data_IF_514613553203
#
_entry.id   IF_514613553203
#
_cell.length_a   1.000
_cell.length_b   1.000
_cell.length_c   1.000
_cell.angle_alpha   90.00
_cell.angle_beta   90.00
_cell.angle_gamma   90.00
#
_symmetry.space_group_name_H-M   'P 1'
#
loop_
_entity.id
_entity.type
_entity.pdbx_description
1 polymer ?
#
# COMPACT_ATOMS: atom_id res chain seq x y z
N UNK A 1 16.25 -16.18 14.97
CA UNK A 1 15.99 -16.79 14.20
C UNK A 1 15.18 -15.74 13.70
N UNK A 2 15.47 -14.04 12.50
CA UNK A 2 13.85 -13.55 12.02
C UNK A 2 13.43 -14.37 10.88
N UNK A 3 12.58 -14.64 10.87
CA UNK A 3 11.51 -15.08 9.80
C UNK A 3 10.70 -14.03 8.75
N UNK A 4 10.81 -13.79 7.81
CA UNK A 4 10.04 -13.10 6.90
C UNK A 4 9.59 -13.64 5.84
N UNK A 5 8.29 -12.83 4.81
CA UNK A 5 7.77 -13.44 3.58
C UNK A 5 8.64 -12.73 2.56
N UNK A 6 8.91 -14.09 1.65
CA UNK A 6 9.16 -13.39 0.42
C UNK A 6 8.46 -13.60 -0.65
N UNK A 7 7.70 -13.19 -2.00
CA UNK A 7 6.98 -13.40 -2.86
C UNK A 7 8.03 -13.05 -4.05
N UNK A 8 7.77 -13.53 -5.09
CA UNK A 8 8.19 -13.69 -6.71
C UNK A 8 8.28 -12.59 -7.38
N UNK A 9 6.90 -11.71 -6.97
CA UNK A 9 6.54 -10.43 -7.69
C UNK A 9 5.13 -10.10 -6.35
N UNK A 10 4.76 -8.85 -6.61
CA UNK A 10 3.61 -8.22 -6.67
C UNK A 10 2.35 -9.57 -7.12
N UNK A 11 1.41 -9.10 -6.64
CA UNK A 11 -0.22 -9.52 -6.88
C UNK A 11 -0.08 -8.72 -8.39
N UNK A 12 -1.02 -9.20 -9.29
CA UNK A 12 -0.75 -9.17 -10.46
C UNK A 12 -2.19 -9.86 -11.44
N UNK A 13 -2.56 -8.96 -12.29
CA UNK A 13 -4.12 -8.97 -12.70
C UNK A 13 -3.82 -10.22 -14.09
N UNK A 14 -4.51 -11.08 -14.02
CA UNK A 14 -4.43 -11.93 -15.14
C UNK A 14 -5.85 -11.99 -15.94
N UNK A 15 -6.13 -12.04 -17.17
CA UNK A 15 -7.67 -12.05 -17.80
C UNK A 15 -8.00 -13.82 -17.89
N UNK A 16 -8.71 -13.77 -17.23
CA UNK A 16 -9.52 -15.50 -17.06
C UNK A 16 -10.87 -15.34 -17.93
N UNK A 17 -10.65 -16.30 -18.57
CA UNK A 17 -12.01 -16.29 -19.39
C UNK A 17 -12.66 -17.89 -19.18
N UNK A 18 -13.63 -17.26 -18.70
CA UNK A 18 -14.91 -18.56 -17.84
C UNK A 18 -15.07 -19.45 -19.02
N UNK A 19 -14.69 -20.47 -19.11
CA UNK A 19 -15.27 -21.97 -19.87
C UNK A 19 -16.71 -22.23 -20.14
N UNK A 20 -16.98 -21.95 -19.24
CA UNK A 20 -18.96 -22.14 -19.42
C UNK A 20 -19.52 -20.84 -19.88
N UNK A 21 -19.09 -19.86 -19.64
CA UNK A 21 -19.73 -18.51 -20.27
C UNK A 21 -19.20 -17.92 -21.44
N UNK A 22 -17.88 -17.82 -21.38
CA UNK A 22 -17.17 -17.19 -22.50
C UNK A 22 -16.74 -15.54 -21.76
N UNK A 23 -17.49 -15.81 -21.08
CA UNK A 23 -16.84 -13.90 -20.34
C UNK A 23 -16.00 -13.84 -20.03
N UNK A 24 -14.79 -12.87 -20.22
CA UNK A 24 -13.14 -11.92 -19.91
C UNK A 24 -13.71 -11.46 -18.61
N UNK A 25 -12.94 -12.00 -17.73
CA UNK A 25 -12.76 -10.94 -16.50
C UNK A 25 -11.42 -11.22 -16.01
N UNK A 26 -11.03 -10.35 -15.23
CA UNK A 26 -9.50 -10.10 -14.67
C UNK A 26 -9.64 -11.00 -13.35
N UNK A 27 -8.45 -11.70 -12.86
CA UNK A 27 -8.34 -11.97 -11.71
C UNK A 27 -6.87 -12.07 -10.87
N UNK A 28 -7.34 -11.45 -9.87
CA UNK A 28 -6.20 -10.81 -9.26
C UNK A 28 -5.54 -12.39 -8.87
N UNK A 29 -3.87 -12.85 -9.06
CA UNK A 29 -2.88 -13.53 -8.98
C UNK A 29 -2.27 -13.30 -7.94
N UNK A 30 -1.48 -14.52 -7.40
CA UNK A 30 -0.50 -13.99 -6.21
C UNK A 30 0.25 -14.87 -6.05
N UNK A 31 1.12 -15.29 -6.35
CA UNK A 31 2.33 -16.54 -5.83
C UNK A 31 2.39 -16.89 -4.04
N UNK A 32 2.51 -18.29 -3.93
CA UNK A 32 2.70 -18.29 -2.40
C UNK A 32 3.34 -17.93 -2.13
N UNK A 33 3.37 -17.26 -0.59
CA UNK A 33 4.31 -16.83 -0.06
C UNK A 33 5.46 -17.64 0.68
N UNK A 34 6.68 -17.13 0.72
CA UNK A 34 7.83 -18.43 0.93
C UNK A 34 8.20 -17.55 2.34
N UNK A 35 8.51 -18.29 3.16
CA UNK A 35 9.18 -18.26 4.82
C UNK A 35 10.18 -18.68 4.57
N UNK A 36 11.12 -17.48 4.69
CA UNK A 36 12.75 -17.48 4.86
C UNK A 36 12.96 -16.68 6.12
N UNK A 37 14.74 -17.45 6.45
CA UNK A 37 15.66 -16.17 7.13
C UNK A 37 15.97 -15.35 6.77
N UNK A 38 15.57 -13.66 7.31
CA UNK A 38 16.19 -12.88 6.61
C UNK A 38 17.54 -12.41 6.15
N UNK A 39 18.27 -13.42 6.81
CA UNK A 39 19.88 -13.33 6.20
C UNK A 39 19.89 -14.26 4.78
N UNK A 40 19.16 -15.37 4.36
CA UNK A 40 18.72 -15.33 2.82
C UNK A 40 18.52 -14.22 2.49
N UNK A 41 17.75 -12.97 2.60
CA UNK A 41 17.51 -11.91 1.87
C UNK A 41 19.04 -10.80 1.56
N UNK A 42 19.54 -10.60 2.60
CA UNK A 42 20.17 -9.92 2.78
C UNK A 42 21.83 -10.60 1.96
N UNK A 43 21.69 -12.05 1.92
CA UNK A 43 23.08 -12.57 1.04
C UNK A 43 22.56 -12.37 -0.38
N UNK A 44 21.29 -12.50 -1.03
CA UNK A 44 20.92 -12.28 -2.11
C UNK A 44 21.18 -11.25 -2.35
N UNK A 45 20.76 -9.75 -1.74
CA UNK A 45 21.44 -8.26 -1.80
C UNK A 45 22.84 -8.16 -2.21
N UNK A 46 23.43 -8.43 -0.72
CA UNK A 46 24.65 -8.65 -1.09
C UNK A 46 26.18 -9.18 -2.61
N UNK A 47 25.55 -10.48 -2.84
CA UNK A 47 25.77 -11.45 -3.95
C UNK A 47 25.08 -10.95 -5.09
N UNK A 48 24.71 -9.71 -5.60
CA UNK A 48 24.06 -8.77 -6.30
C UNK A 48 23.08 -10.02 -7.01
N UNK A 49 22.22 -11.01 -6.76
CA UNK A 49 21.87 -11.91 -7.49
C UNK A 49 20.95 -11.39 -8.16
N UNK A 50 20.45 -10.44 -7.96
CA UNK A 50 19.01 -9.49 -9.35
C UNK A 50 19.90 -8.42 -9.68
N UNK A 51 21.05 -8.63 -10.26
CA UNK A 51 21.96 -7.11 -10.36
C UNK A 51 21.43 -7.01 -12.20
N UNK A 52 21.34 -8.66 -13.25
CA UNK A 52 20.99 -8.24 -14.18
C UNK A 52 19.47 -7.44 -14.56
N UNK A 53 18.07 -8.31 -13.76
CA UNK A 53 17.04 -7.24 -13.89
C UNK A 53 17.18 -5.83 -13.27
N UNK A 54 17.92 -5.29 -12.13
CA UNK A 54 17.74 -4.02 -11.53
C UNK A 54 18.69 -3.19 -12.67
N UNK A 55 20.10 -3.42 -13.23
CA UNK A 55 21.17 -2.73 -14.59
C UNK A 55 19.65 -2.70 -15.58
N UNK A 56 18.99 -4.04 -16.04
CA UNK A 56 17.43 -3.56 -16.96
C UNK A 56 16.72 -2.69 -16.96
N UNK A 57 16.73 -2.42 -15.66
CA UNK A 57 15.07 -1.74 -14.89
C UNK A 57 15.84 0.07 -15.08
N UNK A 58 16.82 0.23 -14.50
CA UNK A 58 17.44 1.68 -14.41
C UNK A 58 17.74 2.30 -15.28
N UNK A 59 17.93 1.17 -16.58
CA UNK A 59 18.41 2.02 -18.00
C UNK A 59 17.02 2.67 -18.36
N UNK A 60 15.58 2.43 -17.92
CA UNK A 60 14.40 2.92 -18.47
C UNK A 60 14.05 4.42 -17.60
N UNK A 61 15.08 4.33 -16.40
CA UNK A 61 14.46 5.36 -14.95
C UNK A 61 14.27 6.30 -15.32
N UNK A 62 15.49 7.30 -15.82
CA UNK A 62 14.95 8.60 -16.62
C UNK A 62 14.52 8.68 -17.78
N UNK A 63 13.86 7.89 -18.62
CA UNK A 63 13.54 7.90 -19.99
C UNK A 63 12.28 7.53 -20.62
N UNK A 64 11.58 6.15 -19.57
CA UNK A 64 10.70 5.42 -19.75
C UNK A 64 9.81 4.71 -18.62
N UNK A 65 9.60 5.88 -17.75
CA UNK A 65 9.03 5.45 -16.75
C UNK A 65 7.92 4.39 -16.15
N UNK A 66 7.13 4.36 -17.49
CA UNK A 66 6.66 2.93 -17.50
C UNK A 66 7.39 1.82 -17.76
N UNK A 67 7.90 1.42 -18.34
CA UNK A 67 8.30 0.70 -19.02
C UNK A 67 9.43 -0.11 -17.80
N UNK A 68 10.33 1.25 -16.99
CA UNK A 68 10.69 0.89 -15.81
C UNK A 68 9.80 0.38 -14.54
N UNK A 69 8.70 1.30 -14.30
CA UNK A 69 8.15 0.42 -13.58
C UNK A 69 7.08 -1.15 -13.59
N UNK A 70 6.89 -1.66 -14.71
CA UNK A 70 6.66 -2.59 -15.64
C UNK A 70 7.98 -4.09 -15.01
N UNK A 71 8.87 -3.40 -15.08
CA UNK A 71 10.41 -4.41 -15.17
C UNK A 71 10.27 -4.50 -13.39
N UNK A 72 9.94 -3.17 -13.09
CA UNK A 72 10.13 -3.48 -11.53
C UNK A 72 9.36 -4.11 -10.62
N UNK A 73 8.13 -4.01 -11.20
CA UNK A 73 6.94 -4.60 -10.92
C UNK A 73 7.63 -6.66 -10.97
N UNK A 74 8.02 -6.64 -11.73
CA UNK A 74 8.61 -8.31 -11.56
C UNK A 74 9.76 -8.94 -10.59
N UNK A 75 10.38 -7.90 -10.12
CA UNK A 75 11.25 -7.99 -8.77
C UNK A 75 10.42 -8.55 -7.74
N UNK A 76 11.44 -10.27 -6.86
CA UNK A 76 10.89 -10.33 -5.87
C UNK A 76 10.44 -8.99 -5.09
N UNK A 77 9.56 -9.46 -3.95
CA UNK A 77 9.31 -8.68 -2.84
C UNK A 77 8.55 -9.41 -1.29
N UNK A 78 9.42 -8.97 -0.78
CA UNK A 78 10.19 -9.05 0.74
C UNK A 78 8.69 -7.96 2.36
N UNK A 79 8.31 -9.06 2.69
CA UNK A 79 7.28 -8.61 3.36
C UNK A 79 8.35 -8.56 4.76
N UNK A 80 8.61 -8.08 5.38
CA UNK A 80 10.23 -7.78 6.61
C UNK A 80 8.98 -7.44 7.54
N UNK A 81 8.20 -7.17 7.83
CA UNK A 81 7.20 -7.48 8.85
C UNK A 81 6.69 -8.92 9.58
N UNK A 82 7.01 -9.65 8.60
CA UNK A 82 6.42 -10.69 9.72
C UNK A 82 6.48 -12.29 8.19
N UNK A 83 5.86 -13.30 8.61
CA UNK A 83 5.12 -14.36 7.83
C UNK A 83 3.61 -13.94 7.71
N UNK A 84 3.05 -14.08 6.29
CA UNK A 84 2.04 -13.90 6.40
C UNK A 84 1.39 -14.94 5.15
N UNK A 85 0.51 -15.46 5.40
CA UNK A 85 0.12 -16.19 4.58
C UNK A 85 -0.79 -15.86 3.20
N UNK A 86 -0.64 -14.68 2.93
CA UNK A 86 -1.19 -13.81 1.49
C UNK A 86 -0.77 -12.21 1.29
N UNK A 87 -0.43 -12.06 0.84
CA UNK A 87 -0.32 -10.15 0.96
C UNK A 87 -1.58 -9.27 0.84
N UNK A 88 -1.71 -9.23 2.42
CA UNK A 88 -2.02 -8.51 3.03
C UNK A 88 -2.28 -8.24 4.18
N UNK A 89 -2.78 -6.96 4.85
CA UNK A 89 -2.62 -6.69 6.47
C UNK A 89 -3.02 -7.90 7.37
N UNK A 90 -4.63 -8.67 7.22
CA UNK A 90 -5.48 -9.43 7.76
C UNK A 90 -4.87 -11.16 7.38
N UNK A 91 -3.24 -11.05 6.75
CA UNK A 91 -3.17 -12.24 6.91
C UNK A 91 -1.40 -12.60 7.83
N UNK A 92 -1.29 -11.53 8.39
CA UNK A 92 -0.17 -11.59 9.55
C UNK A 92 -0.28 -12.93 10.01
N UNK A 93 0.92 -14.02 9.74
CA UNK A 93 0.73 -14.77 11.16
C UNK A 93 1.75 -15.08 12.26
N UNK A 94 2.89 -14.19 11.73
CA UNK A 94 3.88 -13.87 12.92
C UNK A 94 4.51 -12.82 12.83
N UNK A 95 4.59 -12.00 13.93
CA UNK A 95 5.49 -10.36 13.34
C UNK A 95 7.06 -10.94 13.68
N UNK A 96 7.74 -10.23 13.03
CA UNK A 96 9.24 -10.05 12.68
C UNK A 96 9.88 -9.12 13.85
N UNK A 97 9.39 -8.31 13.95
CA UNK A 97 9.78 -6.83 14.94
C UNK A 97 10.73 -5.85 14.46
N UNK A 98 10.31 -6.31 12.99
CA UNK A 98 11.07 -5.21 11.80
C UNK A 98 10.09 -4.18 11.31
N UNK A 99 10.18 -3.02 10.97
CA UNK A 99 9.79 -1.89 10.28
C UNK A 99 10.29 -1.78 8.84
N UNK A 100 10.37 -1.12 8.06
CA UNK A 100 11.04 -0.87 6.47
C UNK A 100 10.81 0.97 6.63
N UNK A 101 11.61 1.38 6.05
CA UNK A 101 11.38 2.71 5.55
C UNK A 101 12.59 3.50 4.66
N UNK A 102 11.69 4.14 3.62
CA UNK A 102 12.49 4.18 3.09
C UNK A 102 13.01 5.31 2.52
N UNK A 103 13.75 5.92 2.06
CA UNK A 103 14.62 7.05 1.76
C UNK A 103 14.68 7.26 -0.02
N UNK A 104 13.65 7.89 -0.57
CA UNK A 104 13.42 7.74 -1.94
C UNK A 104 13.67 9.20 -2.55
N UNK A 105 14.06 9.10 -4.23
CA UNK A 105 14.70 10.83 -4.75
C UNK A 105 15.90 11.70 -4.03
N UNK A 106 16.59 10.86 -3.83
CA UNK A 106 18.00 11.09 -2.90
C UNK A 106 18.36 11.91 -4.37
N UNK A 107 19.19 12.72 -4.24
CA UNK A 107 20.30 13.28 -5.20
C UNK A 107 21.27 13.11 -5.07
N UNK A 108 22.32 12.89 -6.29
CA UNK A 108 23.45 12.53 -6.11
C UNK A 108 24.34 13.03 -4.98
N UNK A 109 24.49 14.11 -5.30
CA UNK A 109 25.48 14.95 -4.27
C UNK A 109 25.27 14.31 -2.84
N UNK A 110 23.79 13.92 -2.08
CA UNK A 110 23.25 14.10 -1.55
C UNK A 110 23.40 11.93 -0.43
N UNK A 111 23.58 10.97 -1.42
CA UNK A 111 23.56 9.78 -1.45
C UNK A 111 24.50 9.92 -0.16
N UNK A 112 25.64 10.23 -0.65
CA UNK A 112 26.87 9.75 0.28
C UNK A 112 26.83 10.48 2.04
N UNK A 113 26.10 11.48 2.27
CA UNK A 113 25.75 12.05 3.46
C UNK A 113 24.46 11.28 3.96
N UNK A 114 23.44 11.02 3.41
CA UNK A 114 21.98 10.02 3.71
C UNK A 114 22.68 8.84 4.29
N UNK A 115 23.68 8.18 3.31
CA UNK A 115 24.48 7.09 3.63
C UNK A 115 25.18 6.42 4.88
N UNK A 116 26.02 7.78 5.08
CA UNK A 116 26.70 8.19 6.60
C UNK A 116 25.72 8.02 7.90
N UNK A 117 24.52 9.39 7.38
CA UNK A 117 23.67 9.49 8.59
C UNK A 117 23.19 7.72 8.78
N UNK A 118 22.39 7.36 7.89
CA UNK A 118 21.94 5.77 8.09
C UNK A 118 22.86 4.47 8.33
N UNK A 119 24.28 4.32 8.58
CA UNK A 119 24.79 3.59 8.73
C UNK A 119 25.51 3.87 10.74
N UNK A 120 25.53 5.24 10.48
CA UNK A 120 26.13 5.15 12.40
C UNK A 120 24.62 6.04 12.93
N UNK A 121 23.59 5.21 12.65
CA UNK A 121 22.36 5.66 13.19
C UNK A 121 22.20 4.47 14.41
N UNK A 122 22.01 4.34 15.46
CA UNK A 122 22.09 3.21 16.17
C UNK A 122 20.84 2.00 16.16
N UNK A 123 19.74 2.78 15.78
CA UNK A 123 18.57 2.14 15.42
C UNK A 123 18.77 1.38 13.86
N UNK A 124 19.50 1.48 13.28
CA UNK A 124 20.14 0.64 11.68
C UNK A 124 20.28 -0.30 11.89
N UNK A 125 19.29 -1.54 11.63
CA UNK A 125 19.80 -2.84 11.85
C UNK A 125 20.49 -3.25 10.47
N UNK A 126 19.62 -2.67 9.47
CA UNK A 126 20.33 -2.82 7.68
C UNK A 126 20.05 -1.72 7.06
N UNK A 127 20.76 -1.72 5.97
CA UNK A 127 20.49 -0.21 5.18
C UNK A 127 21.11 -0.45 4.19
N UNK A 128 20.39 -0.70 2.91
CA UNK A 128 20.73 -1.10 1.35
C UNK A 128 20.24 0.13 0.29
N UNK A 129 21.03 0.16 -0.88
CA UNK A 129 20.42 1.16 -2.01
C UNK A 129 19.34 0.40 -2.85
N UNK A 130 18.63 1.32 -2.69
CA UNK A 130 17.24 0.93 -3.03
C UNK A 130 16.70 0.14 -4.84
N UNK A 131 16.32 -0.78 -5.42
CA UNK A 131 16.25 -0.83 -6.74
C UNK A 131 15.90 0.43 -7.44
N UNK A 132 16.23 1.23 -7.21
CA UNK A 132 16.06 2.66 -8.35
C UNK A 132 17.56 3.23 -8.29
N UNK A 133 18.26 2.56 -7.07
CA UNK A 133 19.65 3.75 -7.15
C UNK A 133 19.51 5.00 -7.22
N UNK A 134 18.27 5.02 -6.52
CA UNK A 134 18.48 7.29 -6.07
C UNK A 134 17.13 6.60 -4.29
N UNK A 135 17.62 6.16 -3.43
CA UNK A 135 17.37 6.11 -2.61
C UNK A 135 18.29 4.82 -1.74
N UNK A 136 17.72 4.94 -0.55
CA UNK A 136 18.11 3.69 0.43
C UNK A 136 16.48 2.90 1.35
N UNK A 137 16.52 2.32 1.55
CA UNK A 137 15.98 1.25 2.15
C UNK A 137 16.63 0.89 3.59
N UNK A 138 16.11 1.23 4.71
CA UNK A 138 16.64 0.86 5.93
C UNK A 138 15.15 0.08 7.21
N UNK A 139 16.06 -0.59 7.60
CA UNK A 139 15.30 -2.25 8.41
C UNK A 139 15.68 -1.33 9.86
N UNK A 140 14.38 -0.92 10.25
CA UNK A 140 14.68 -0.70 11.89
C UNK A 140 14.17 -1.99 12.86
N UNK A 141 14.79 -2.44 13.95
CA UNK A 141 13.91 -3.06 14.96
C UNK A 141 13.20 -2.76 15.44
N UNK A 142 11.68 -2.78 16.16
CA UNK A 142 10.98 -2.54 16.65
C UNK A 142 10.02 -3.15 18.31
N UNK A 143 9.96 -2.91 19.25
CA UNK A 143 9.35 -3.50 20.33
C UNK A 143 7.59 -4.15 19.79
N UNK A 144 6.96 -5.06 19.74
CA UNK A 144 5.66 -5.35 20.17
C UNK A 144 4.56 -5.29 18.86
N UNK A 145 5.91 -5.35 17.72
CA UNK A 145 4.99 -4.63 16.23
C UNK A 145 4.01 -6.01 15.88
N UNK A 146 3.03 -5.64 16.35
CA UNK A 146 1.72 -6.78 16.19
C UNK A 146 0.63 -7.03 15.02
N UNK A 147 0.67 -5.10 15.07
CA UNK A 147 -0.44 -5.59 13.58
C UNK A 147 -0.47 -4.16 13.20
N UNK A 148 -1.19 -3.75 12.04
CA UNK A 148 -1.22 -2.62 11.15
C UNK A 148 -0.62 -1.11 11.93
N UNK A 149 -1.52 -1.30 13.11
CA UNK A 149 -1.76 0.12 13.85
C UNK A 149 -0.24 0.64 14.69
N UNK A 150 -0.24 -0.10 14.60
CA UNK A 150 1.58 -0.12 15.63
C UNK A 150 2.45 0.03 14.59
N UNK A 151 2.50 -0.66 13.96
CA UNK A 151 3.00 -0.40 12.79
C UNK A 151 2.89 0.75 11.69
N UNK A 152 2.07 1.35 11.63
CA UNK A 152 1.79 2.68 11.31
C UNK A 152 2.46 3.68 12.58
N UNK A 153 1.91 3.39 13.49
CA UNK A 153 2.64 4.71 14.77
C UNK A 153 4.15 4.31 14.80
N UNK A 154 4.93 3.46 14.58
CA UNK A 154 6.04 3.39 14.39
C UNK A 154 6.50 3.81 13.53
N UNK A 155 6.29 3.87 11.75
CA UNK A 155 6.57 4.81 10.86
C UNK A 155 6.36 6.32 10.97
N UNK A 156 5.47 6.25 11.52
CA UNK A 156 5.11 7.99 11.88
C UNK A 156 6.04 8.41 13.09
N UNK A 157 6.47 7.95 14.10
CA UNK A 157 7.33 7.94 14.99
C UNK A 157 8.93 8.34 13.93
N UNK A 158 9.17 7.38 13.47
CA UNK A 158 10.59 7.61 12.95
C UNK A 158 10.15 8.08 11.40
N UNK A 159 9.36 8.78 11.00
CA UNK A 159 9.35 9.91 10.03
C UNK A 159 10.06 11.03 11.04
N UNK A 160 9.35 11.29 11.88
CA UNK A 160 9.73 12.95 13.14
C UNK A 160 10.87 12.25 13.14
N UNK A 161 11.83 11.03 13.75
CA UNK A 161 12.77 11.16 13.99
C UNK A 161 13.89 11.48 13.22
N UNK A 162 13.69 10.45 11.96
CA UNK A 162 14.45 11.37 10.91
C UNK A 162 14.38 12.21 10.36
N UNK A 163 13.57 13.15 9.94
CA UNK A 163 13.32 14.25 10.19
C UNK A 163 13.82 14.38 8.38
N UNK A 164 13.43 13.60 7.63
CA UNK A 164 14.47 13.66 6.08
C UNK A 164 13.51 14.42 5.27
N UNK A 165 14.02 15.24 4.07
CA UNK A 165 13.29 15.55 3.28
C UNK A 165 13.41 14.66 2.22
N UNK A 166 13.88 13.19 2.37
CA UNK A 166 14.09 12.24 1.16
C UNK A 166 13.14 11.16 1.93
N UNK A 167 12.44 11.07 2.80
CA UNK A 167 11.22 10.30 3.85
C UNK A 167 10.08 10.03 2.88
N UNK A 168 9.64 8.57 2.16
CA UNK A 168 8.67 8.15 1.01
C UNK A 168 7.48 8.38 1.81
N UNK A 169 6.48 9.28 1.99
CA UNK A 169 5.31 9.06 2.51
C UNK A 169 4.39 7.93 2.19
N UNK A 170 4.79 7.09 1.09
CA UNK A 170 4.06 5.99 1.07
C UNK A 170 4.56 4.88 1.60
N UNK A 171 5.27 4.73 2.45
CA UNK A 171 6.00 3.61 3.14
C UNK A 171 4.67 2.68 4.36
N UNK A 172 3.14 3.35 4.84
CA UNK A 172 2.66 2.38 5.67
C UNK A 172 2.00 0.97 5.14
N UNK A 173 1.66 0.59 5.91
CA UNK A 173 0.91 -1.00 6.00
C UNK A 173 1.70 -1.76 6.36
N UNK A 174 0.92 -2.60 7.45
CA UNK A 174 2.30 -3.83 7.94
C UNK A 174 2.70 -5.04 6.83
N UNK A 175 2.23 -5.04 5.62
CA UNK A 175 1.94 -6.09 4.08
C UNK A 175 2.93 -5.18 3.31
N UNK A 176 3.38 -4.07 4.20
CA UNK A 176 4.39 -3.60 2.36
C UNK A 176 5.24 -3.95 1.97
N UNK A 177 5.16 -4.19 1.11
CA UNK A 177 5.96 -4.79 -0.05
C UNK A 177 7.65 -4.28 -0.09
N UNK A 178 8.45 -4.70 -0.13
CA UNK A 178 10.07 -3.85 -0.30
C UNK A 178 10.08 -4.83 -1.72
N UNK A 179 10.52 -4.40 -2.44
CA UNK A 179 11.46 -4.79 -3.71
C UNK A 179 12.76 -5.02 -3.37
N UNK A 180 13.33 -6.43 -3.95
CA UNK A 180 14.34 -6.72 -3.91
C UNK A 180 15.77 -5.89 -4.42
N UNK A 181 16.81 -5.77 -4.05
CA UNK A 181 17.49 -4.54 -4.86
C UNK A 181 19.13 -5.74 -4.94
N UNK A 182 20.00 -5.32 -5.63
CA UNK A 182 21.00 -5.57 -5.16
C UNK A 182 22.60 -4.62 -4.81
N UNK A 183 22.53 -5.28 -3.97
CA UNK A 183 23.82 -3.53 -2.69
C UNK A 183 25.29 -4.54 -2.30
N UNK A 184 26.41 -4.68 -2.85
CA UNK A 184 27.58 -5.06 -2.23
C UNK A 184 28.07 -4.95 -1.00
N UNK A 185 27.32 -3.48 -0.90
CA UNK A 185 28.19 -2.21 0.36
C UNK A 185 26.47 -2.76 1.21
N UNK A 186 25.34 -3.10 1.02
CA UNK A 186 24.81 -3.79 2.44
C UNK A 186 25.15 -3.81 3.57
N UNK A 187 25.06 -2.59 4.21
CA UNK A 187 25.32 -2.54 5.86
C UNK A 187 24.49 -2.55 6.79
N UNK A 188 24.88 -3.77 7.65
CA UNK A 188 24.07 -4.50 8.62
C UNK A 188 24.93 -4.62 9.83
N UNK A 189 23.90 -4.15 11.25
CA UNK A 189 24.19 -4.07 12.79
C UNK A 189 23.41 -5.33 13.81
N UNK A 190 23.46 -6.66 13.61
CA UNK A 190 22.87 -7.38 14.75
C UNK A 190 22.68 -7.23 16.01
N UNK A 191 23.41 -6.01 15.91
CA UNK A 191 23.80 -5.44 17.67
C UNK A 191 22.92 -3.95 17.59
N UNK A 192 22.06 -3.60 16.24
CA UNK A 192 21.35 -2.25 16.32
C UNK A 192 20.39 -2.26 17.96
N UNK A 193 19.70 -0.60 18.31
CA UNK A 193 19.27 -0.76 19.40
C UNK A 193 17.46 -1.21 18.68
N UNK A 194 16.86 -1.52 19.75
CA UNK A 194 15.32 -1.86 19.47
C UNK A 194 14.98 -0.56 19.43
N UNK A 195 14.03 -0.34 18.63
CA UNK A 195 13.08 1.34 18.38
C UNK A 195 11.76 0.86 19.31
N UNK A 196 11.47 1.36 20.60
CA UNK A 196 10.22 1.59 21.47
C UNK A 196 9.22 2.81 21.34
N UNK A 197 9.33 3.63 20.65
CA UNK A 197 8.86 5.28 20.76
C UNK A 197 7.41 4.53 19.59
N UNK A 198 6.21 4.73 20.10
CA UNK A 198 5.26 5.15 19.06
C UNK A 198 4.75 6.51 19.50
N UNK A 199 4.05 7.00 18.06
CA UNK A 199 3.29 7.64 17.84
C UNK A 199 1.60 7.35 17.71
N UNK A 200 1.47 7.83 18.93
CA UNK A 200 -0.26 7.56 19.58
C UNK A 200 -0.54 8.37 18.44
N UNK A 201 -1.32 8.44 17.65
CA UNK A 201 -2.15 8.85 17.25
C UNK A 201 -3.11 8.76 18.52
N UNK A 202 -4.31 10.26 18.95
CA UNK A 202 -5.08 9.87 19.85
C UNK A 202 -6.66 9.24 18.97
N UNK A 203 -6.43 8.21 18.81
CA UNK A 203 -7.85 7.38 18.76
C UNK A 203 -8.84 7.92 19.88
N UNK A 204 -9.68 8.39 19.33
CA UNK A 204 -10.52 8.76 20.25
C UNK A 204 -11.29 8.01 21.61
N UNK A 205 -10.65 8.33 22.57
CA UNK A 205 -10.42 7.42 23.99
C UNK A 205 -11.87 7.00 24.19
N UNK A 206 -12.18 5.63 23.60
CA UNK A 206 -13.21 5.26 24.19
C UNK A 206 -13.01 4.38 25.98
N UNK A 207 -13.27 5.67 26.53
CA UNK A 207 -13.60 5.38 28.39
C UNK A 207 -15.27 5.57 27.88
N UNK A 208 -15.93 4.10 27.70
CA UNK A 208 -16.97 4.30 28.36
C UNK A 208 -17.68 3.27 27.66
N UNK A 209 -18.27 2.33 28.78
CA UNK A 209 -19.15 1.29 28.16
C UNK A 209 -20.55 1.82 27.48
N UNK A 210 -20.26 1.36 26.45
CA UNK A 210 -21.69 1.98 25.13
C UNK A 210 -21.03 0.95 24.05
N UNK A 211 -21.99 -0.06 23.93
CA UNK A 211 -22.09 -0.64 22.50
C UNK A 211 -21.42 0.04 21.11
N UNK A 212 -20.70 -0.34 20.38
CA UNK A 212 -20.15 0.48 19.39
C UNK A 212 -20.81 0.45 17.96
N UNK A 213 -21.83 1.46 17.73
CA UNK A 213 -22.31 2.00 16.63
C UNK A 213 -20.86 2.65 16.12
N UNK A 214 -19.77 1.94 15.33
CA UNK A 214 -19.30 2.76 14.47
C UNK A 214 -20.27 3.83 13.32
N UNK A 215 -19.65 4.77 13.47
CA UNK A 215 -20.45 5.30 12.50
C UNK A 215 -20.34 4.58 10.82
N UNK A 216 -21.12 4.50 10.33
CA UNK A 216 -21.57 4.47 9.35
C UNK A 216 -21.06 4.56 7.61
N UNK A 217 -20.45 6.04 8.03
CA UNK A 217 -19.88 6.88 7.03
C UNK A 217 -18.60 7.16 7.38
N UNK A 218 -17.99 7.84 6.19
CA UNK A 218 -16.77 8.73 6.80
C UNK A 218 -16.73 9.85 7.20
N UNK A 219 -16.07 10.12 8.43
CA UNK A 219 -16.45 11.54 9.09
C UNK A 219 -14.83 11.85 8.52
N UNK A 220 -14.74 12.71 7.74
CA UNK A 220 -13.09 13.79 7.61
C UNK A 220 -13.47 14.74 6.71
N UNK A 221 -12.70 15.97 6.89
CA UNK A 221 -12.82 17.15 6.13
C UNK A 221 -13.10 17.46 4.79
N UNK A 222 -13.51 18.50 4.27
CA UNK A 222 -13.76 18.51 3.13
C UNK A 222 -12.85 17.61 2.10
N UNK A 223 -11.69 18.69 2.50
CA UNK A 223 -10.19 18.34 2.45
C UNK A 223 -9.57 17.26 1.90
N UNK A 224 -9.95 16.42 2.91
CA UNK A 224 -9.72 15.08 2.80
C UNK A 224 -10.28 13.61 2.11
N UNK A 225 -11.58 14.32 2.25
CA UNK A 225 -13.10 14.17 0.99
C UNK A 225 -12.31 13.60 -0.50
N UNK A 226 -11.78 15.12 -1.05
CA UNK A 226 -11.46 15.49 -1.67
C UNK A 226 -10.39 14.70 -2.55
N UNK A 227 -9.36 14.57 -1.65
CA UNK A 227 -8.08 13.60 -1.95
C UNK A 227 -8.29 12.39 -1.84
N UNK A 228 -9.35 11.74 -1.58
CA UNK A 228 -10.17 10.10 -1.68
C UNK A 228 -10.56 9.88 -2.72
N UNK A 229 -11.59 11.28 -3.05
CA UNK A 229 -12.35 11.03 -4.70
C UNK A 229 -11.37 11.06 -5.50
N UNK A 230 -10.29 12.32 -5.57
CA UNK A 230 -9.52 12.02 -7.04
C UNK A 230 -8.43 11.14 -6.46
N UNK A 231 -8.30 10.27 -5.73
CA UNK A 231 -7.95 8.80 -5.85
C UNK A 231 -8.77 7.60 -6.17
N UNK A 232 -10.10 7.33 -5.77
CA UNK A 232 -10.91 6.67 -6.33
C UNK A 232 -11.44 7.25 -8.26
N UNK A 233 -11.14 8.31 -8.50
CA UNK A 233 -11.09 8.68 -10.08
C UNK A 233 -10.38 8.13 -10.39
N UNK A 234 -9.15 7.88 -10.23
CA UNK A 234 -8.30 7.15 -10.76
C UNK A 234 -8.10 5.77 -11.27
N UNK A 235 -9.04 4.99 -9.95
CA UNK A 235 -9.60 3.90 -10.48
C UNK A 235 -11.25 3.43 -11.61
N UNK A 236 -11.74 4.82 -11.97
CA UNK A 236 -12.80 4.52 -12.29
C UNK A 236 -12.78 4.47 -13.85
N UNK A 237 -11.82 4.29 -14.18
CA UNK A 237 -11.57 4.19 -15.96
C UNK A 237 -12.09 3.03 -16.13
N UNK A 238 -12.30 1.83 -14.85
CA UNK A 238 -13.16 0.79 -15.56
C UNK A 238 -14.69 1.05 -15.58
N UNK A 239 -14.85 1.82 -15.24
CA UNK A 239 -16.14 2.16 -15.02
C UNK A 239 -16.86 3.39 -15.58
N UNK A 240 -16.39 3.21 -16.80
CA UNK A 240 -16.87 4.70 -17.89
C UNK A 240 -18.19 5.49 -17.78
N UNK A 241 -18.50 6.62 -18.67
CA UNK A 241 -19.80 7.21 -17.65
C UNK A 241 -20.19 7.32 -19.36
N UNK A 242 -20.34 6.37 -20.75
CA UNK A 242 -20.37 6.33 -22.03
C UNK A 242 -21.97 6.15 -21.75
N UNK A 243 -22.29 6.31 -23.30
CA UNK A 243 -23.47 5.70 -23.45
C UNK A 243 -23.65 4.16 -24.01
N UNK A 244 -24.59 4.05 -23.32
CA UNK A 244 -24.94 2.57 -23.09
C UNK A 244 -24.24 1.82 -21.68
N UNK A 245 -23.57 2.33 -20.72
CA UNK A 245 -22.95 2.04 -20.06
C UNK A 245 -22.97 2.82 -18.63
N UNK A 246 -23.69 3.98 -18.74
CA UNK A 246 -23.61 4.72 -17.26
C UNK A 246 -24.46 4.56 -16.42
N UNK A 247 -25.54 3.57 -16.09
CA UNK A 247 -26.18 2.66 -15.71
C UNK A 247 -25.49 1.87 -14.57
N UNK A 248 -24.88 0.91 -15.13
CA UNK A 248 -23.74 -0.02 -14.68
C UNK A 248 -22.45 0.94 -14.07
N UNK A 249 -22.36 1.43 -14.77
CA UNK A 249 -21.21 2.72 -14.39
C UNK A 249 -21.20 3.15 -13.12
N UNK A 250 -22.23 3.83 -12.91
CA UNK A 250 -22.67 4.65 -12.06
C UNK A 250 -23.28 3.50 -10.60
N UNK A 251 -23.51 2.96 -10.52
CA UNK A 251 -23.64 1.91 -9.50
C UNK A 251 -22.51 1.60 -9.45
N UNK A 252 -21.68 1.06 -10.01
CA UNK A 252 -20.24 0.24 -9.85
C UNK A 252 -19.40 1.58 -9.00
N UNK A 253 -19.62 2.51 -9.77
CA UNK A 253 -18.70 4.11 -8.52
C UNK A 253 -19.24 4.80 -7.43
N UNK A 254 -20.80 4.69 -7.80
CA UNK A 254 -21.49 4.52 -6.30
C UNK A 254 -20.93 3.73 -5.08
N UNK A 255 -20.92 2.26 -5.72
CA UNK A 255 -20.67 1.40 -4.65
C UNK A 255 -19.12 1.01 -4.26
N UNK A 256 -17.88 1.52 -4.39
CA UNK A 256 -16.81 2.17 -4.25
C UNK A 256 -16.74 3.17 -3.86
N UNK A 257 -17.80 4.18 -3.54
CA UNK A 257 -17.93 5.10 -2.75
C UNK A 257 -18.35 5.03 -1.24
N UNK A 258 -19.55 4.24 -1.60
CA UNK A 258 -20.08 3.29 -0.35
C UNK A 258 -19.21 3.09 0.70
N UNK A 259 -18.29 2.02 0.09
CA UNK A 259 -17.46 0.93 0.90
C UNK A 259 -16.21 2.05 1.06
N UNK A 260 -16.34 3.02 0.73
CA UNK A 260 -15.02 4.24 1.11
C UNK A 260 -15.61 4.73 2.60
N UNK A 261 -17.17 4.27 2.21
CA UNK A 261 -17.90 5.15 3.76
C UNK A 261 -18.46 6.72 3.44
N UNK A 262 -18.91 6.87 2.12
CA UNK A 262 -19.09 8.32 1.88
C UNK A 262 -20.60 8.09 1.80
N UNK A 263 -21.09 8.82 1.79
CA UNK A 263 -22.71 8.67 2.31
C UNK A 263 -23.59 8.97 0.47
N UNK A 264 -24.73 8.59 0.74
CA UNK A 264 -25.15 8.64 -0.62
C UNK A 264 -25.64 10.11 -1.03
N UNK A 265 -25.31 11.22 -0.54
CA UNK A 265 -25.62 12.58 -0.91
C UNK A 265 -24.02 13.00 -1.14
N UNK A 266 -23.23 12.43 -0.71
CA UNK A 266 -21.66 12.48 -1.19
C UNK A 266 -21.18 12.13 -2.66
N UNK A 267 -21.92 10.63 -2.70
CA UNK A 267 -21.73 10.21 -3.70
C UNK A 267 -22.28 10.94 -5.21
N UNK A 268 -23.92 11.15 -4.45
CA UNK A 268 -24.62 12.25 -6.10
C UNK A 268 -24.22 13.78 -5.87
N UNK A 269 -23.42 14.37 -5.20
CA UNK A 269 -22.41 15.52 -5.47
C UNK A 269 -21.05 15.27 -6.31
N UNK A 270 -20.68 13.76 -5.93
CA UNK A 270 -19.24 13.84 -7.08
C UNK A 270 -20.37 13.55 -8.65
N UNK A 271 -21.09 12.19 -8.54
CA UNK A 271 -21.80 11.93 -9.95
C UNK A 271 -22.65 12.94 -10.73
N UNK A 272 -23.27 13.79 -10.14
CA UNK A 272 -24.21 14.65 -10.97
C UNK A 272 -23.67 15.05 -12.12
N UNK A 273 -22.49 15.22 -12.68
CA UNK A 273 -21.24 16.04 -13.22
C UNK A 273 -21.87 14.88 -14.70
N UNK A 274 -22.39 13.70 -14.45
CA UNK A 274 -22.45 13.03 -15.38
C UNK A 274 -24.36 12.95 -15.83
N UNK A 275 -24.98 13.71 -15.45
CA UNK A 275 -26.49 13.58 -16.23
C UNK A 275 -26.14 14.36 -17.12
N UNK A 276 -27.33 13.72 -18.34
CA UNK A 276 -27.04 13.19 -19.62
C UNK A 276 -28.93 13.23 -20.01
N UNK A 277 -28.95 13.58 -21.48
CA UNK A 277 -30.46 13.54 -21.72
C UNK A 277 -31.08 12.02 -21.52
N UNK A 278 -29.98 11.27 -22.06
CA UNK A 278 -30.22 9.25 -22.12
C UNK A 278 -30.06 9.11 -20.60
N UNK A 279 -29.59 9.91 -19.53
CA UNK A 279 -29.18 9.22 -18.29
C UNK A 279 -29.80 10.54 -17.16
N UNK A 280 -30.98 10.39 -16.97
CA UNK A 280 -31.39 11.66 -16.22
C UNK A 280 -31.21 11.63 -14.80
N UNK A 281 -31.23 12.54 -13.90
CA UNK A 281 -31.12 12.80 -12.39
C UNK A 281 -31.81 11.73 -11.78
N UNK A 282 -32.73 11.41 -12.50
CA UNK A 282 -33.55 10.17 -11.46
C UNK A 282 -33.28 9.11 -11.33
N UNK A 283 -32.50 8.15 -12.51
CA UNK A 283 -32.14 7.54 -12.92
C UNK A 283 -30.69 7.61 -12.10
N UNK A 284 -29.80 8.60 -12.18
CA UNK A 284 -28.66 8.24 -11.00
C UNK A 284 -29.03 8.06 -9.53
N UNK A 285 -30.02 9.20 -9.25
CA UNK A 285 -30.39 8.65 -7.81
C UNK A 285 -30.80 7.26 -8.17
N UNK A 286 -31.26 6.58 -8.51
CA UNK A 286 -31.68 5.13 -8.32
C UNK A 286 -30.35 4.36 -8.37
N UNK A 287 -29.57 4.57 -9.37
CA UNK A 287 -28.39 3.55 -9.29
C UNK A 287 -27.39 3.97 -7.56
N UNK A 288 -27.66 5.28 -7.64
CA UNK A 288 -26.73 5.27 -5.83
C UNK A 288 -27.47 4.63 -5.13
N UNK A 289 -28.79 4.57 -4.91
CA UNK A 289 -29.47 4.16 -4.07
C UNK A 289 -29.26 2.48 -4.09
N UNK A 290 -29.84 1.99 -5.52
CA UNK A 290 -29.17 0.88 -5.51
C UNK A 290 -28.02 0.18 -4.74
N UNK A 291 -26.89 1.04 -5.50
CA UNK A 291 -25.40 0.39 -4.44
C UNK A 291 -25.22 0.66 -3.60
N UNK A 292 -26.04 1.43 -2.66
CA UNK A 292 -25.73 2.03 -1.49
C UNK A 292 -26.73 0.92 -0.37
N UNK A 293 -27.86 -0.14 -1.16
CA UNK A 293 -29.09 -1.13 0.03
C UNK A 293 -27.71 -2.23 -0.68
N UNK A 294 -27.15 -2.52 -1.90
CA UNK A 294 -26.44 -3.49 -1.64
C UNK A 294 -25.18 -3.42 -1.13
N UNK A 295 -24.18 -2.82 -1.01
CA UNK A 295 -23.14 -2.41 -0.04
C UNK A 295 -23.75 -3.04 1.43
N UNK A 296 -24.72 -2.29 2.16
CA UNK A 296 -25.27 -2.17 3.18
C UNK A 296 -25.89 -3.81 3.45
N UNK A 297 -26.48 -4.22 2.81
CA UNK A 297 -26.99 -5.70 2.72
C UNK A 297 -25.94 -7.08 3.34
N UNK A 298 -24.62 -6.22 2.60
CA UNK A 298 -23.39 -7.27 3.01
C UNK A 298 -22.18 -6.81 4.50
N UNK A 299 -23.27 -5.51 4.73
CA UNK A 299 -22.69 -4.76 5.98
C UNK A 299 -21.13 -4.27 5.70
N UNK A 300 -20.91 -4.30 4.30
CA UNK A 300 -19.25 -3.34 3.81
C UNK A 300 -19.71 -2.04 3.50
N UNK A 301 -20.40 -1.13 4.07
CA UNK A 301 -19.85 0.09 3.78
C UNK A 301 -19.04 0.84 5.42
N UNK A 302 -18.13 2.12 4.25
CA UNK A 302 -16.98 2.55 5.17
C UNK A 302 -15.67 1.07 5.29
N UNK A 303 -16.08 0.05 4.51
CA UNK A 303 -15.25 -1.30 5.11
C UNK A 303 -14.00 -0.96 4.64
N UNK A 304 -13.93 -0.46 3.66
CA UNK A 304 -12.18 0.11 2.52
C UNK A 304 -12.07 1.26 3.80
N UNK A 305 -12.51 2.14 4.41
CA UNK A 305 -11.91 3.27 4.72
C UNK A 305 -11.32 2.47 6.27
N UNK A 306 -12.25 2.01 7.26
CA UNK A 306 -11.89 1.64 8.53
C UNK A 306 -10.60 0.29 7.89
N UNK A 307 -10.30 -0.22 7.23
CA UNK A 307 -9.03 -1.15 6.80
C UNK A 307 -7.96 -0.07 6.68
N UNK A 308 -8.06 1.06 6.32
CA UNK A 308 -6.48 2.64 6.55
C UNK A 308 -6.34 2.56 7.84
#
# INVERSE_FOLDING_TARGET
MITITLFKQKPYSEEYTNPLTGIKSFKVMEYPPNHVDIDLVFDMIKQEKLKPEIDAMRLFYDTDHSKYSELKGKLPICLFAGTFGRFCNDALIAPSGLVVVDFDKIPVQEMVNVWNMLVNDPYTYAAFLSPSGRGYKVIVRVANNIDNTSHNEYLDALKEYYSSPFWDNCCKGISRACYLSSDPDLYRNRNSKVWTIRKSTPQPTNTGNHDPISPKYIVCSPGEAAKIINFLEGGFYKYPMTPGQRHDSAFNRARELAEWGFSESAAYVNLRKFIEPDFPEEELKREIRNAYKWVDGKGKIGSKYRKI
#
